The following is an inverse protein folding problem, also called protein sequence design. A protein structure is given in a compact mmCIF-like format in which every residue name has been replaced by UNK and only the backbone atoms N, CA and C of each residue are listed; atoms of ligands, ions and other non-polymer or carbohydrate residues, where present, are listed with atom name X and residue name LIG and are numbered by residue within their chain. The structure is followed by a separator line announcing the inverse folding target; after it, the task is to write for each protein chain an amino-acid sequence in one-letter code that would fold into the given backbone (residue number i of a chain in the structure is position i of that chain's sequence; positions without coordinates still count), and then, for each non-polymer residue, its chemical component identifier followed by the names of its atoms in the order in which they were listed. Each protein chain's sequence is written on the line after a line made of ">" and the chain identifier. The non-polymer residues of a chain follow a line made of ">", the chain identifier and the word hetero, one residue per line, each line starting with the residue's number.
data_IF_606537635671
#
_entry.id   IF_606537635671
#
_cell.length_a   1.000
_cell.length_b   1.000
_cell.length_c   1.000
_cell.angle_alpha   90.00
_cell.angle_beta   90.00
_cell.angle_gamma   90.00
#
_symmetry.space_group_name_H-M   'P 1'
#
loop_
_entity.id
_entity.type
_entity.pdbx_description
1 polymer ?
#
# COMPACT_ATOMS: atom_id res chain seq x y z
N UNK A 1 -34.62 -14.73 19.35
CA UNK A 1 -35.92 -14.92 19.18
C UNK A 1 -36.65 -13.13 18.76
N UNK A 2 -35.95 -12.55 17.84
CA UNK A 2 -36.03 -11.46 17.69
C UNK A 2 -36.11 -11.53 15.75
N UNK A 3 -35.58 -12.20 15.27
CA UNK A 3 -35.53 -12.24 13.59
C UNK A 3 -36.40 -13.12 12.69
N UNK A 4 -37.45 -13.67 13.63
CA UNK A 4 -38.57 -13.99 12.79
C UNK A 4 -39.82 -12.70 12.80
N UNK A 5 -39.87 -11.73 13.98
CA UNK A 5 -40.88 -10.57 13.46
C UNK A 5 -40.82 -9.42 12.30
N UNK A 6 -40.09 -9.58 11.90
CA UNK A 6 -39.73 -8.41 10.40
C UNK A 6 -40.43 -8.94 9.24
N UNK A 7 -40.50 -10.52 8.89
CA UNK A 7 -40.31 -11.35 7.32
C UNK A 7 -41.82 -11.20 8.21
N UNK A 8 -42.45 -11.22 8.92
CA UNK A 8 -44.22 -11.55 9.16
C UNK A 8 -44.79 -10.38 8.27
N UNK A 9 -44.32 -9.05 8.58
CA UNK A 9 -44.85 -7.70 8.43
C UNK A 9 -44.53 -7.25 6.91
N UNK A 10 -43.83 -8.12 6.65
CA UNK A 10 -43.27 -7.45 5.06
C UNK A 10 -44.22 -8.10 3.99
N UNK A 11 -44.86 -9.46 4.32
CA UNK A 11 -45.78 -9.84 3.11
C UNK A 11 -46.53 -9.86 3.22
N UNK A 12 -47.32 -8.96 4.75
CA UNK A 12 -48.70 -8.20 4.53
C UNK A 12 -48.89 -6.67 3.48
N UNK A 13 -47.54 -6.37 3.70
CA UNK A 13 -47.76 -4.76 2.87
C UNK A 13 -47.71 -5.06 1.06
N UNK A 14 -46.90 -6.26 0.87
CA UNK A 14 -46.85 -6.47 -0.53
C UNK A 14 -47.99 -6.70 -1.45
N UNK A 15 -49.47 -6.96 -0.69
CA UNK A 15 -50.61 -7.11 -1.78
C UNK A 15 -50.86 -6.04 -1.65
N UNK A 16 -50.73 -4.75 -1.54
CA UNK A 16 -51.73 -3.62 -1.69
C UNK A 16 -51.08 -2.74 -3.03
N UNK A 17 -50.00 -2.84 -3.54
CA UNK A 17 -48.90 -1.61 -4.32
C UNK A 17 -49.14 -1.69 -5.15
N UNK A 18 -49.77 -1.09 -6.09
CA UNK A 18 -50.02 -0.79 -7.86
C UNK A 18 -48.20 -1.14 -8.94
N UNK A 19 -49.10 -1.65 -10.01
CA UNK A 19 -47.42 -2.24 -10.61
C UNK A 19 -46.50 -0.54 -10.67
N UNK A 20 -46.87 0.51 -10.81
CA UNK A 20 -45.98 1.80 -11.66
C UNK A 20 -44.99 1.97 -10.39
N UNK A 21 -45.11 1.74 -9.19
CA UNK A 21 -44.10 1.68 -8.01
C UNK A 21 -43.65 0.84 -8.20
N UNK A 22 -43.44 -0.45 -8.76
CA UNK A 22 -42.40 -1.45 -8.65
C UNK A 22 -40.68 -1.28 -8.97
N UNK A 23 -40.85 -0.69 -9.99
CA UNK A 23 -39.28 -0.37 -10.16
C UNK A 23 -38.45 0.91 -9.74
N UNK A 24 -39.61 1.69 -8.74
CA UNK A 24 -38.91 2.36 -7.89
C UNK A 24 -38.72 1.55 -6.52
N UNK A 25 -39.45 1.01 -6.10
CA UNK A 25 -39.06 0.40 -5.12
C UNK A 25 -38.27 -1.11 -4.92
N UNK A 26 -38.28 -1.41 -6.38
CA UNK A 26 -36.91 -2.41 -6.29
C UNK A 26 -35.83 -1.85 -6.40
N UNK A 27 -35.37 -0.36 -6.86
CA UNK A 27 -34.20 0.57 -6.75
C UNK A 27 -34.01 0.86 -5.62
N UNK A 28 -35.42 1.22 -4.70
CA UNK A 28 -34.70 1.32 -3.14
C UNK A 28 -34.62 0.05 -2.39
N UNK A 29 -35.50 -0.95 -2.48
CA UNK A 29 -34.76 -2.24 -2.08
C UNK A 29 -33.28 -3.22 -2.49
N UNK A 30 -32.75 -2.68 -3.74
CA UNK A 30 -31.75 -2.84 -3.94
C UNK A 30 -31.16 -1.89 -3.16
N UNK A 31 -30.97 -0.78 -3.11
CA UNK A 31 -30.41 -0.01 -2.04
C UNK A 31 -30.23 -0.03 -1.14
N UNK A 32 -31.39 -0.27 -0.12
CA UNK A 32 -31.57 -1.07 1.00
C UNK A 32 -30.83 -2.69 1.27
N UNK A 33 -31.00 -3.32 0.33
CA UNK A 33 -30.14 -4.56 0.62
C UNK A 33 -28.55 -4.32 0.45
N UNK A 34 -27.98 -3.39 -0.45
CA UNK A 34 -26.69 -2.69 -0.58
C UNK A 34 -26.31 -2.35 1.08
N UNK A 35 -27.35 -1.36 1.34
CA UNK A 35 -27.47 -0.78 3.24
C UNK A 35 -27.22 -1.55 4.27
N UNK A 36 -27.86 -3.31 4.13
CA UNK A 36 -27.76 -4.11 5.16
C UNK A 36 -26.63 -4.72 4.53
N UNK A 37 -26.22 -4.78 3.71
CA UNK A 37 -24.99 -5.99 3.50
C UNK A 37 -23.52 -4.89 3.89
N UNK A 38 -23.56 -3.32 4.00
CA UNK A 38 -22.36 -3.06 4.64
C UNK A 38 -22.27 -3.03 6.41
N UNK A 39 -21.56 -4.02 6.13
CA UNK A 39 -20.59 -4.16 7.38
C UNK A 39 -19.72 -5.67 7.53
N UNK A 40 -18.75 -5.59 6.34
CA UNK A 40 -17.58 -6.14 6.93
C UNK A 40 -16.65 -5.47 6.26
N UNK A 41 -15.67 -4.65 7.09
CA UNK A 41 -14.75 -3.74 5.97
C UNK A 41 -13.43 -5.18 6.28
N UNK A 42 -12.93 -5.33 5.13
CA UNK A 42 -12.25 -6.13 5.11
C UNK A 42 -11.12 -5.91 5.34
N UNK A 43 -10.04 -6.71 5.79
CA UNK A 43 -8.85 -5.71 6.33
C UNK A 43 -7.66 -6.70 5.21
N UNK A 44 -6.89 -6.03 4.24
CA UNK A 44 -6.10 -6.57 3.58
C UNK A 44 -4.90 -6.84 3.69
N UNK A 45 -4.52 -7.91 4.79
CA UNK A 45 -3.04 -8.10 4.84
C UNK A 45 -2.67 -9.44 4.66
N UNK A 46 -1.45 -9.73 4.96
CA UNK A 46 -0.24 -10.59 4.50
C UNK A 46 -1.11 -11.94 4.82
N UNK A 47 -1.75 -11.82 6.09
CA UNK A 47 -2.27 -13.13 6.70
C UNK A 47 -3.76 -13.26 5.61
N UNK A 48 -4.99 -12.53 5.51
CA UNK A 48 -5.85 -12.60 4.48
C UNK A 48 -5.73 -12.87 3.68
N UNK A 49 -5.10 -12.45 2.58
CA UNK A 49 -4.01 -12.73 1.51
C UNK A 49 -4.16 -14.25 1.23
N UNK A 50 -2.84 -14.44 2.26
CA UNK A 50 -2.22 -15.69 2.41
C UNK A 50 -3.16 -17.45 2.90
N UNK A 51 -4.55 -16.82 3.60
CA UNK A 51 -6.01 -17.36 3.80
C UNK A 51 -6.90 -17.74 2.55
N UNK A 52 -7.00 -16.43 1.99
CA UNK A 52 -7.87 -16.68 1.02
C UNK A 52 -7.89 -17.68 -0.42
N UNK A 53 -8.67 -18.72 0.05
CA UNK A 53 -8.74 -19.60 -1.00
C UNK A 53 -9.29 -19.14 -2.39
N UNK A 54 -9.63 -18.20 -2.44
CA UNK A 54 -9.93 -17.89 -3.61
C UNK A 54 -9.10 -17.00 -4.68
N UNK A 55 -8.07 -16.97 -3.87
CA UNK A 55 -6.57 -16.28 -4.81
C UNK A 55 -5.87 -17.31 -5.05
N UNK A 56 -5.36 -17.35 -6.03
CA UNK A 56 -3.73 -18.45 -6.49
C UNK A 56 -2.65 -17.45 -6.01
N UNK A 57 -1.92 -17.93 -4.91
CA UNK A 57 -1.05 -17.96 -4.87
C UNK A 57 0.90 -18.23 -5.18
N UNK A 58 1.30 -17.68 -6.14
CA UNK A 58 2.78 -18.02 -6.69
C UNK A 58 3.54 -17.60 -5.69
N UNK A 59 4.05 -17.17 -4.50
CA UNK A 59 4.62 -16.90 -3.85
C UNK A 59 3.95 -16.19 -2.33
N UNK A 60 4.78 -16.45 -1.16
CA UNK A 60 4.58 -15.59 0.26
C UNK A 60 5.98 -16.07 1.02
N UNK A 61 6.23 -14.87 1.83
CA UNK A 61 6.96 -14.96 3.12
C UNK A 61 6.20 -13.73 3.80
N UNK A 62 7.64 -13.34 5.15
CA UNK A 62 7.13 -12.57 5.98
C UNK A 62 6.83 -11.12 5.23
N UNK A 63 7.13 -10.67 4.23
CA UNK A 63 7.02 -8.72 3.75
C UNK A 63 6.16 -9.67 2.41
N UNK A 64 6.19 -10.41 1.12
CA UNK A 64 5.84 -10.00 0.31
C UNK A 64 4.25 -11.97 0.18
N UNK A 65 3.33 -10.86 -0.93
CA UNK A 65 2.72 -11.97 -1.49
C UNK A 65 3.00 -11.73 -3.00
N UNK A 66 2.69 -13.15 -3.45
CA UNK A 66 2.65 -12.44 -5.34
C UNK A 66 0.72 -13.02 -5.30
N UNK A 67 0.11 -12.61 -5.90
CA UNK A 67 -1.05 -13.14 -6.58
C UNK A 67 -0.78 -13.50 -8.13
N UNK A 68 -1.01 -14.56 -8.44
CA UNK A 68 -1.27 -14.86 -9.86
C UNK A 68 -2.50 -14.64 -10.63
N UNK A 69 -3.53 -15.23 -10.28
CA UNK A 69 -5.00 -14.55 -10.32
C UNK A 69 -5.51 -14.95 -9.36
N UNK A 70 -7.26 -14.31 -9.56
CA UNK A 70 -8.20 -14.61 -8.61
C UNK A 70 -9.45 -15.33 -8.97
N UNK A 71 -9.79 -16.57 -8.61
CA UNK A 71 -10.50 -17.63 -9.21
C UNK A 71 -11.91 -16.92 -9.20
N UNK A 72 -12.20 -16.28 -7.53
CA UNK A 72 -13.74 -15.37 -7.63
C UNK A 72 -13.37 -14.25 -6.52
N UNK A 73 -14.32 -13.54 -7.12
CA UNK A 73 -13.84 -12.13 -6.22
C UNK A 73 -15.29 -12.11 -5.14
N UNK A 74 -15.25 -11.82 -3.97
CA UNK A 74 -16.52 -12.07 -2.98
C UNK A 74 -16.73 -10.23 -3.46
N UNK A 75 -17.79 -10.25 -3.03
CA UNK A 75 -18.89 -9.01 -3.24
C UNK A 75 -17.71 -8.21 -2.07
N UNK A 76 -16.78 -7.65 -1.84
CA UNK A 76 -16.39 -6.62 -1.14
C UNK A 76 -16.72 -4.73 -1.20
N UNK A 77 -17.66 -4.69 -0.35
CA UNK A 77 -18.08 -3.42 -0.16
C UNK A 77 -17.15 -2.28 0.40
N UNK A 78 -16.13 -2.80 1.13
CA UNK A 78 -15.09 -1.75 1.61
C UNK A 78 -13.80 -3.00 2.24
N UNK A 79 -12.36 -2.60 1.54
CA UNK A 79 -11.19 -3.02 2.18
C UNK A 79 -10.38 -2.01 2.64
N UNK A 80 -9.77 -2.06 3.90
CA UNK A 80 -8.98 -1.28 4.29
C UNK A 80 -7.60 -2.54 4.29
N UNK A 81 -6.73 -1.68 2.80
CA UNK A 81 -5.49 -2.27 2.72
C UNK A 81 -4.24 -1.67 3.23
N UNK A 82 -3.66 -2.85 4.26
CA UNK A 82 -2.63 -2.74 5.04
C UNK A 82 -1.52 -2.73 4.38
N UNK A 83 -1.07 -3.10 3.13
CA UNK A 83 -0.11 -3.21 2.44
C UNK A 83 0.23 -2.62 1.04
N UNK A 84 1.42 -2.78 0.93
CA UNK A 84 1.72 -1.65 -0.58
C UNK A 84 1.25 -2.47 -1.38
N UNK A 85 0.24 -2.23 -2.63
CA UNK A 85 0.02 -3.23 -3.51
C UNK A 85 0.37 -2.79 -5.24
N UNK A 86 0.53 -3.36 -6.16
CA UNK A 86 1.02 -2.84 -7.36
C UNK A 86 0.06 -4.33 -7.98
N UNK A 87 -0.68 -3.73 -8.67
CA UNK A 87 -1.44 -4.67 -9.49
C UNK A 87 -1.35 -3.97 -10.74
N UNK A 88 -1.50 -5.77 -11.93
CA UNK A 88 -2.00 -5.14 -13.45
C UNK A 88 -3.25 -5.62 -13.83
N UNK A 89 -4.08 -5.12 -14.12
CA UNK A 89 -5.08 -6.31 -14.90
C UNK A 89 -5.24 -7.06 -15.94
N UNK A 90 -5.23 -7.80 -16.11
CA UNK A 90 -4.98 -9.16 -17.03
C UNK A 90 -6.36 -8.86 -17.94
N UNK A 91 -7.49 -8.89 -17.40
CA UNK A 91 -8.71 -9.19 -17.91
C UNK A 91 -9.41 -8.23 -17.58
N UNK A 92 -10.78 -7.74 -18.10
CA UNK A 92 -11.90 -7.38 -17.70
C UNK A 92 -11.73 -5.90 -16.79
N UNK A 93 -11.85 -4.90 -15.79
CA UNK A 93 -12.02 -3.81 -15.28
C UNK A 93 -12.51 -3.93 -14.29
N UNK A 94 -12.15 -3.20 -12.93
CA UNK A 94 -11.98 -2.69 -11.95
C UNK A 94 -12.97 -1.11 -11.30
N UNK A 95 -13.93 -1.12 -10.85
CA UNK A 95 -14.17 0.39 -10.46
C UNK A 95 -13.91 0.05 -9.11
N UNK A 96 -13.58 1.37 -8.22
CA UNK A 96 -13.54 1.89 -6.88
C UNK A 96 -13.18 3.47 -6.71
N UNK A 97 -13.69 3.50 -5.52
CA UNK A 97 -13.33 4.95 -4.67
C UNK A 97 -11.84 4.18 -3.71
N UNK A 98 -10.83 4.75 -3.74
CA UNK A 98 -9.76 5.17 -3.01
C UNK A 98 -9.28 6.86 -2.29
N UNK A 99 -9.62 6.51 -1.07
CA UNK A 99 -9.41 7.43 -0.19
C UNK A 99 -10.41 8.66 -0.33
N UNK A 100 -11.73 8.38 -1.18
CA UNK A 100 -12.80 9.24 -2.03
C UNK A 100 -12.56 9.77 -3.43
N UNK A 101 -11.38 9.42 -3.89
CA UNK A 101 -11.25 9.09 -5.15
C UNK A 101 -11.71 8.04 -6.18
N UNK A 102 -12.25 8.15 -7.13
CA UNK A 102 -12.58 7.27 -7.86
C UNK A 102 -12.05 6.71 -8.94
N UNK A 103 -11.74 5.76 -8.96
CA UNK A 103 -10.69 5.11 -10.20
C UNK A 103 -11.40 4.23 -10.99
N UNK A 104 -10.58 3.99 -12.43
CA UNK A 104 -11.09 2.62 -13.03
C UNK A 104 -9.89 1.93 -13.16
N UNK A 105 -9.69 0.86 -13.79
CA UNK A 105 -8.41 0.45 -13.33
C UNK A 105 -9.24 -0.78 -14.99
N UNK A 106 -8.54 -0.63 -16.06
CA UNK A 106 -8.41 -1.47 -17.37
C UNK A 106 -7.47 -2.51 -17.49
N UNK A 107 -7.82 -3.30 -18.42
CA UNK A 107 -6.80 -4.15 -18.36
C UNK A 107 -6.08 -3.75 -19.56
N UNK A 108 -4.62 -4.00 -19.35
CA UNK A 108 -3.23 -3.87 -19.60
C UNK A 108 -2.71 -2.39 -18.60
N UNK A 109 -3.94 -2.08 -17.17
CA UNK A 109 -3.19 -0.76 -16.59
C UNK A 109 -2.41 -1.26 -15.61
N UNK A 110 -1.66 -0.48 -14.86
CA UNK A 110 -1.38 -1.42 -13.70
C UNK A 110 -1.57 -0.09 -12.18
N UNK A 111 -1.97 -0.60 -11.35
CA UNK A 111 -2.52 0.00 -10.37
C UNK A 111 -1.51 0.10 -8.88
N UNK A 112 -1.56 0.97 -8.46
CA UNK A 112 -0.57 1.30 -7.27
C UNK A 112 -1.47 1.93 -5.89
N UNK A 113 -1.07 0.96 -5.46
CA UNK A 113 -1.92 1.05 -4.17
C UNK A 113 -1.09 1.42 -2.48
N UNK A 114 -1.19 2.33 -2.25
CA UNK A 114 0.26 2.63 -0.42
C UNK A 114 -1.14 1.29 0.60
N UNK A 115 -0.30 1.47 1.31
CA UNK A 115 -0.47 0.96 2.49
C UNK A 115 -1.78 2.07 3.25
N UNK A 116 -2.32 1.73 4.30
CA UNK A 116 -3.25 2.27 4.70
C UNK A 116 -4.66 3.17 4.27
N UNK A 117 -4.89 2.61 2.97
CA UNK A 117 -5.81 3.09 2.57
C UNK A 117 -7.08 2.30 2.23
N UNK A 118 -8.07 3.39 2.32
CA UNK A 118 -9.73 2.58 1.98
C UNK A 118 -10.68 2.58 0.85
N UNK A 119 -10.26 1.34 0.07
CA UNK A 119 -10.93 1.35 -0.70
C UNK A 119 -12.06 1.00 -0.77
N UNK A 120 -13.90 1.43 -1.64
CA UNK A 120 -15.29 1.50 -1.07
C UNK A 120 -15.72 1.27 -2.37
N UNK A 121 -17.09 0.67 -2.54
CA UNK A 121 -17.69 1.14 -4.04
C UNK A 121 -17.06 0.23 -5.21
N UNK A 122 -16.24 -1.19 -4.61
CA UNK A 122 -15.35 -2.07 -5.44
C UNK A 122 -16.61 -2.34 -6.09
N UNK A 123 -16.66 -2.37 -7.90
CA UNK A 123 -17.62 -3.04 -8.71
C UNK A 123 -16.59 -3.60 -9.66
N UNK A 124 -16.40 -5.13 -9.71
CA UNK A 124 -15.66 -5.61 -10.79
C UNK A 124 -16.43 -6.26 -11.89
N UNK A 125 -16.25 -6.10 -13.09
CA UNK A 125 -16.49 -7.00 -14.75
C UNK A 125 -16.57 -8.49 -14.31
N UNK A 126 -17.55 -9.34 -14.94
CA UNK A 126 -17.82 -10.82 -14.39
C UNK A 126 -15.93 -11.58 -14.92
N UNK A 127 -15.37 -10.98 -15.66
CA UNK A 127 -14.14 -11.63 -16.64
C UNK A 127 -12.42 -11.14 -15.76
N UNK A 128 -13.16 -9.96 -14.72
CA UNK A 128 -11.60 -9.41 -14.31
C UNK A 128 -10.50 -10.64 -13.74
N UNK A 129 -9.59 -10.32 -13.95
CA UNK A 129 -8.18 -10.67 -13.23
C UNK A 129 -7.19 -9.73 -13.14
N UNK A 130 -6.22 -10.39 -12.10
CA UNK A 130 -5.35 -9.43 -12.41
C UNK A 130 -3.87 -10.16 -11.68
N UNK A 131 -3.08 -9.78 -11.71
CA UNK A 131 -1.77 -10.34 -11.28
C UNK A 131 -1.04 -9.45 -10.36
N UNK A 132 -0.95 -9.61 -9.05
CA UNK A 132 -0.77 -8.76 -7.75
C UNK A 132 0.56 -9.17 -6.78
N UNK A 133 1.10 -8.03 -6.60
CA UNK A 133 2.36 -7.98 -5.49
C UNK A 133 2.06 -6.75 -4.93
N UNK A 134 1.90 -7.53 -3.42
CA UNK A 134 1.39 -6.72 -1.76
C UNK A 134 2.95 -6.88 -1.18
N UNK A 135 3.39 -5.83 -0.68
CA UNK A 135 4.65 -5.66 -0.24
C UNK A 135 4.40 -4.99 1.28
N UNK A 136 5.03 -5.17 2.04
CA UNK A 136 4.88 -4.61 3.34
C UNK A 136 5.93 -3.34 3.24
N UNK A 137 5.37 -2.50 4.44
CA UNK A 137 6.11 -0.95 3.97
C UNK A 137 7.56 -1.28 4.11
N UNK A 138 7.88 -2.27 5.17
CA UNK A 138 9.36 -2.82 5.52
C UNK A 138 9.97 -3.33 4.16
N UNK A 139 9.42 -3.88 3.37
CA UNK A 139 10.43 -4.40 2.23
C UNK A 139 10.73 -3.18 0.78
N UNK A 140 9.56 -2.69 0.86
CA UNK A 140 9.07 -1.69 0.09
C UNK A 140 10.23 -0.33 -0.03
N UNK A 141 10.65 0.03 1.37
CA UNK A 141 11.86 1.05 1.93
C UNK A 141 12.73 0.41 1.63
N UNK A 142 13.30 -0.81 1.82
CA UNK A 142 14.28 -1.75 1.65
C UNK A 142 14.14 -1.69 0.05
N UNK A 143 13.55 -1.91 -0.97
CA UNK A 143 13.84 -2.31 -2.43
C UNK A 143 13.90 -0.71 -3.29
N UNK A 144 13.35 0.38 -2.40
CA UNK A 144 13.61 1.92 -3.08
C UNK A 144 14.47 2.61 -2.65
N UNK A 145 14.95 2.27 -1.01
CA UNK A 145 15.28 3.65 -0.34
C UNK A 145 16.10 4.78 -0.82
N UNK A 146 16.70 4.32 -1.28
CA UNK A 146 17.28 5.83 -1.76
C UNK A 146 16.21 6.98 -3.25
N UNK A 147 15.17 5.89 -3.43
CA UNK A 147 14.27 6.25 -4.31
C UNK A 147 13.16 6.42 -4.16
N UNK A 148 12.64 6.41 -2.44
CA UNK A 148 11.52 6.16 -1.80
C UNK A 148 10.86 8.30 -2.45
N UNK A 149 11.48 8.71 -2.51
CA UNK A 149 10.85 10.31 -2.90
C UNK A 149 10.08 10.26 -4.24
N UNK A 150 10.42 8.94 -5.61
CA UNK A 150 9.71 8.91 -6.42
C UNK A 150 8.56 7.92 -6.61
N UNK A 151 8.65 7.29 -5.22
CA UNK A 151 7.13 6.21 -4.68
C UNK A 151 6.54 7.68 -4.00
N UNK A 152 6.65 8.11 -3.37
CA UNK A 152 5.51 9.04 -2.25
C UNK A 152 5.57 10.32 -3.19
N UNK A 153 6.35 10.87 -4.44
CA UNK A 153 5.73 11.72 -5.33
C UNK A 153 4.17 10.75 -6.45
N UNK A 154 4.52 10.05 -6.77
CA UNK A 154 3.57 9.17 -7.56
C UNK A 154 2.57 8.95 -6.55
N UNK A 155 2.11 8.05 -5.51
CA UNK A 155 1.58 8.14 -4.61
C UNK A 155 0.56 8.97 -4.12
N UNK A 156 1.55 9.80 -3.02
CA UNK A 156 0.86 10.91 -1.93
C UNK A 156 0.73 11.72 -2.40
N UNK A 157 1.49 12.84 -3.61
CA UNK A 157 1.38 14.07 -4.17
C UNK A 157 0.52 14.17 -5.42
N UNK A 158 1.06 13.29 -6.31
CA UNK A 158 0.22 13.17 -7.51
C UNK A 158 -1.00 12.40 -7.47
N UNK A 159 -1.35 11.52 -6.22
CA UNK A 159 -2.44 10.71 -6.30
C UNK A 159 -2.49 9.85 -7.64
N UNK A 160 -1.62 9.05 -8.05
CA UNK A 160 -1.43 8.50 -9.63
C UNK A 160 -1.72 7.06 -9.06
N UNK A 161 -2.88 6.54 -9.10
CA UNK A 161 -3.04 5.26 -8.35
C UNK A 161 -3.14 3.95 -9.72
N UNK A 162 -3.59 4.77 -10.89
CA UNK A 162 -3.70 3.93 -11.94
C UNK A 162 -2.69 4.52 -13.09
N UNK A 163 -1.78 3.66 -13.96
CA UNK A 163 -0.58 4.03 -15.04
C UNK A 163 -1.45 2.83 -16.04
N UNK A 164 -1.21 3.17 -17.19
CA UNK A 164 -1.40 2.57 -18.51
C UNK A 164 0.08 2.18 -18.94
N UNK A 165 0.18 1.32 -19.27
CA UNK A 165 1.37 0.82 -19.77
C UNK A 165 1.50 0.57 -20.73
N UNK A 166 2.44 1.06 -21.90
CA UNK A 166 3.42 0.84 -23.15
C UNK A 166 3.38 -0.76 -23.70
N UNK A 167 2.80 -0.73 -24.54
CA UNK A 167 3.62 -2.66 -25.03
C UNK A 167 4.91 -3.03 -24.96
N UNK A 168 5.61 -2.26 -24.77
CA UNK A 168 7.45 -2.13 -24.30
C UNK A 168 7.31 -2.56 -23.10
N UNK A 169 6.23 -2.21 -22.17
CA UNK A 169 6.62 -2.10 -21.23
C UNK A 169 5.71 -3.70 -20.52
N UNK A 170 4.69 -3.66 -21.28
CA UNK A 170 3.99 -5.24 -21.10
C UNK A 170 4.38 -6.20 -21.54
N UNK A 171 5.31 -6.40 -22.55
CA UNK A 171 6.42 -7.13 -22.58
C UNK A 171 7.06 -7.53 -21.64
N UNK A 172 7.78 -6.22 -21.38
CA UNK A 172 9.11 -6.34 -20.13
C UNK A 172 8.21 -7.08 -18.95
N UNK A 173 7.15 -6.49 -18.42
CA UNK A 173 6.94 -7.32 -17.06
C UNK A 173 6.22 -8.61 -17.41
N UNK A 174 5.77 -8.90 -18.47
CA UNK A 174 5.19 -10.25 -18.55
C UNK A 174 6.14 -10.96 -19.14
N UNK A 175 7.48 -11.29 -19.74
CA UNK A 175 8.64 -12.35 -19.74
C UNK A 175 9.39 -12.09 -18.59
N UNK A 176 9.13 -10.78 -17.56
CA UNK A 176 10.15 -10.94 -16.17
C UNK A 176 8.85 -11.59 -14.97
N UNK A 177 7.74 -11.65 -15.46
CA UNK A 177 6.61 -12.48 -14.63
C UNK A 177 7.03 -13.92 -14.77
N UNK A 178 7.29 -14.41 -16.01
CA UNK A 178 7.66 -15.68 -16.35
C UNK A 178 9.04 -16.08 -15.66
N UNK A 179 9.88 -15.37 -15.79
CA UNK A 179 11.36 -15.42 -14.99
C UNK A 179 11.20 -15.40 -13.76
N UNK A 180 10.11 -14.88 -12.86
CA UNK A 180 10.19 -14.66 -11.50
C UNK A 180 9.35 -16.08 -10.83
N UNK A 181 8.39 -16.72 -11.77
CA UNK A 181 7.34 -17.38 -11.65
C UNK A 181 7.97 -19.49 -11.54
N UNK A 182 9.18 -19.10 -12.58
CA UNK A 182 10.00 -20.57 -12.33
C UNK A 182 11.20 -20.62 -11.06
N UNK A 183 11.28 -19.51 -10.87
CA UNK A 183 11.39 -19.28 -9.34
C UNK A 183 10.57 -19.72 -8.02
N UNK A 184 9.49 -19.45 -8.24
CA UNK A 184 8.50 -19.82 -7.11
C UNK A 184 8.24 -21.75 -6.92
N UNK A 185 8.63 -22.61 -7.85
CA UNK A 185 8.55 -24.05 -8.13
C UNK A 185 9.00 -24.82 -7.03
N UNK A 186 8.15 -24.96 -5.71
CA UNK A 186 8.63 -25.35 -4.37
C UNK A 186 9.52 -26.88 -4.35
N UNK A 187 9.56 -27.46 -5.75
CA UNK A 187 10.60 -28.49 -5.83
C UNK A 187 11.82 -28.05 -6.23
N UNK A 188 12.60 -26.90 -6.75
CA UNK A 188 13.28 -26.64 -6.77
C UNK A 188 14.23 -26.05 -5.49
N UNK A 189 14.51 -26.38 -4.35
CA UNK A 189 15.29 -26.34 -3.38
C UNK A 189 16.57 -25.55 -4.23
N UNK A 190 17.01 -24.75 -3.80
CA UNK A 190 18.43 -23.57 -4.09
C UNK A 190 19.02 -22.78 -3.07
N UNK A 191 20.29 -22.80 -2.98
CA UNK A 191 20.48 -21.68 -1.86
C UNK A 191 20.16 -20.40 -2.41
N UNK A 192 19.99 -19.37 -1.70
CA UNK A 192 19.79 -18.11 -2.06
C UNK A 192 18.58 -18.16 -2.66
N UNK A 193 17.57 -19.20 -3.21
CA UNK A 193 16.01 -18.81 -3.35
C UNK A 193 15.23 -17.28 -3.16
N UNK A 194 15.55 -17.28 -1.82
CA UNK A 194 14.84 -15.89 -1.32
C UNK A 194 15.41 -14.45 -1.49
N UNK A 195 17.03 -14.61 -1.75
CA UNK A 195 17.54 -13.70 -2.37
C UNK A 195 17.28 -13.12 -3.39
N UNK A 196 17.17 -14.35 -4.37
CA UNK A 196 16.99 -14.13 -5.79
C UNK A 196 15.76 -13.66 -6.36
N UNK A 197 14.91 -14.28 -5.59
CA UNK A 197 12.96 -13.72 -5.77
C UNK A 197 12.95 -12.12 -4.90
N UNK A 198 13.65 -12.11 -4.00
CA UNK A 198 13.95 -10.21 -3.87
C UNK A 198 14.48 -9.41 -4.33
N UNK A 199 15.35 -9.67 -4.88
CA UNK A 199 16.36 -8.95 -5.92
C UNK A 199 15.51 -8.91 -7.18
N UNK A 200 14.86 -9.59 -7.88
CA UNK A 200 13.85 -10.14 -9.08
C UNK A 200 12.86 -8.47 -8.58
N UNK A 201 12.12 -8.96 -7.49
CA UNK A 201 11.07 -8.08 -7.42
C UNK A 201 11.64 -6.64 -6.84
N UNK A 202 12.79 -6.25 -6.59
CA UNK A 202 13.36 -5.30 -6.14
C UNK A 202 13.07 -4.32 -7.63
N UNK A 203 14.10 -5.13 -8.75
CA UNK A 203 14.34 -4.68 -10.26
C UNK A 203 13.12 -4.54 -11.07
N UNK A 204 11.85 -5.21 -10.76
CA UNK A 204 10.55 -4.97 -10.52
C UNK A 204 9.64 -3.10 -10.78
N UNK A 205 10.09 -3.63 -9.30
CA UNK A 205 9.57 -1.96 -8.80
C UNK A 205 10.09 -1.08 -8.48
N UNK A 206 11.64 -1.18 -8.94
CA UNK A 206 12.67 -0.33 -9.42
C UNK A 206 12.24 0.34 -11.11
N UNK A 207 12.12 -0.72 -11.78
CA UNK A 207 11.96 -0.17 -13.53
C UNK A 207 10.41 0.27 -13.63
N UNK A 208 9.39 -0.05 -12.37
CA UNK A 208 7.93 0.76 -12.39
C UNK A 208 8.14 2.12 -12.19
N UNK A 209 9.02 2.21 -10.81
CA UNK A 209 9.16 4.27 -10.63
C UNK A 209 9.80 4.37 -11.58
N UNK A 210 11.01 4.07 -12.72
CA UNK A 210 12.05 4.59 -13.28
C UNK A 210 10.51 4.94 -14.40
N UNK A 211 9.70 4.55 -15.31
CA UNK A 211 8.54 4.00 -16.23
C UNK A 211 7.90 5.10 -16.05
N UNK A 212 7.20 5.39 -14.38
CA UNK A 212 6.35 6.21 -14.07
C UNK A 212 7.08 7.09 -14.22
N UNK A 213 7.84 7.36 -13.45
CA UNK A 213 8.81 8.83 -13.24
C UNK A 213 9.11 9.83 -14.65
N UNK A 214 9.50 8.67 -16.03
CA UNK A 214 10.08 9.29 -17.30
C UNK A 214 8.55 10.03 -17.65
N UNK A 215 7.87 9.49 -17.34
CA UNK A 215 5.71 9.83 -18.26
C UNK A 215 5.83 11.17 -17.11
N UNK A 216 5.59 10.98 -16.01
CA UNK A 216 5.45 12.43 -15.14
C UNK A 216 6.71 13.67 -15.96
N UNK A 217 7.40 13.36 -15.90
CA UNK A 217 8.35 14.15 -16.80
C UNK A 217 7.95 14.79 -17.94
N UNK A 218 7.32 13.96 -18.82
CA UNK A 218 6.83 14.38 -20.35
C UNK A 218 5.14 14.64 -20.40
N UNK A 219 4.71 13.81 -19.50
CA UNK A 219 2.88 14.22 -19.73
C UNK A 219 2.58 14.41 -18.81
N UNK A 220 2.76 14.89 -18.14
CA UNK A 220 1.86 15.52 -16.40
C UNK A 220 2.45 16.67 -16.12
N UNK A 221 0.83 17.54 -16.06
CA UNK A 221 1.22 18.34 -15.70
C UNK A 221 1.62 18.92 -14.13
N UNK A 222 2.42 20.39 -14.74
CA UNK A 222 3.04 20.47 -12.75
C UNK A 222 1.62 20.34 -11.27
N UNK A 223 2.47 20.02 -10.84
CA UNK A 223 1.51 19.69 -9.53
C UNK A 223 0.66 20.66 -9.03
N UNK A 224 -0.40 21.04 -8.84
CA UNK A 224 -1.00 22.03 -8.15
C UNK A 224 -0.85 22.65 -7.05
N UNK A 225 0.08 24.14 -6.91
CA UNK A 225 0.84 24.15 -6.07
C UNK A 225 0.12 24.91 -4.77
N UNK A 226 -1.11 24.17 -4.31
CA UNK A 226 -1.73 23.96 -3.14
C UNK A 226 -0.83 24.38 -1.92
N UNK A 227 -0.94 25.21 -1.30
CA UNK A 227 -0.07 25.24 0.29
C UNK A 227 0.04 24.12 0.71
N UNK A 228 -0.70 23.45 0.81
CA UNK A 228 -0.42 21.90 1.88
C UNK A 228 0.29 21.20 0.90
N UNK A 229 0.13 20.59 -0.35
CA UNK A 229 0.76 19.63 -1.14
C UNK A 229 2.37 19.82 -1.08
N UNK A 230 2.85 21.71 -1.38
CA UNK A 230 3.70 21.85 -1.46
C UNK A 230 4.32 21.73 0.62
N UNK A 231 4.12 22.19 1.39
CA UNK A 231 4.12 21.78 2.50
C UNK A 231 5.07 20.35 2.88
N UNK A 232 3.73 19.09 1.97
CA UNK A 232 4.00 17.67 2.36
C UNK A 232 5.23 17.36 1.60
N UNK A 233 5.42 17.87 0.31
CA UNK A 233 6.36 17.76 -0.47
C UNK A 233 7.67 18.14 -0.03
N UNK A 234 7.45 19.26 0.43
CA UNK A 234 9.08 19.31 1.45
C UNK A 234 9.21 18.90 3.11
N UNK A 235 8.19 18.48 3.44
CA UNK A 235 8.47 17.75 4.45
C UNK A 235 9.12 16.07 4.06
N UNK A 236 8.81 16.07 3.03
CA UNK A 236 9.23 14.43 2.57
C UNK A 236 10.64 14.74 2.05
N UNK A 237 10.84 15.47 0.99
CA UNK A 237 12.27 15.79 0.61
C UNK A 237 13.24 16.33 1.95
N UNK A 238 12.41 16.80 2.70
CA UNK A 238 13.57 17.00 4.15
C UNK A 238 14.13 16.15 4.36
N UNK A 239 13.17 14.80 4.74
CA UNK A 239 12.86 13.54 5.67
C UNK A 239 13.91 12.69 4.74
N UNK A 240 14.04 12.90 3.32
CA UNK A 240 15.02 11.74 2.46
C UNK A 240 16.06 12.55 2.76
N UNK A 241 16.34 14.24 2.77
CA UNK A 241 17.64 15.00 2.45
C UNK A 241 18.95 14.87 3.56
N UNK A 242 18.07 14.92 4.38
CA UNK A 242 18.69 14.89 5.93
C UNK A 242 19.46 13.49 6.59
N UNK A 243 20.86 13.66 6.76
CA UNK A 243 21.64 12.74 7.15
C UNK A 243 20.93 11.69 8.18
N UNK A 244 21.20 12.43 9.23
CA UNK A 244 20.98 12.50 10.67
C UNK A 244 19.32 12.27 10.79
N UNK A 245 18.59 11.43 11.07
CA UNK A 245 16.89 11.96 11.07
C UNK A 245 16.24 12.23 12.56
N UNK A 246 16.23 13.73 11.96
CA UNK A 246 15.78 14.27 13.73
C UNK A 246 14.42 13.15 14.07
N UNK A 247 14.23 13.13 14.90
CA UNK A 247 12.84 12.41 15.30
C UNK A 247 11.60 13.18 16.04
N UNK A 248 11.74 14.55 15.83
CA UNK A 248 10.89 15.07 16.61
C UNK A 248 10.10 15.98 15.40
N UNK A 249 9.13 16.20 15.66
CA UNK A 249 8.28 16.85 14.47
C UNK A 249 8.30 18.15 14.70
N UNK A 250 8.94 18.79 16.04
CA UNK A 250 8.85 20.13 16.18
C UNK A 250 10.41 20.91 15.32
N UNK A 251 11.52 19.78 15.17
CA UNK A 251 12.32 20.34 14.58
C UNK A 251 11.88 20.31 13.05
N UNK A 252 11.33 19.62 12.44
CA UNK A 252 10.81 19.10 11.01
C UNK A 252 9.96 20.99 10.60
N UNK A 253 8.83 21.16 11.71
CA UNK A 253 8.14 21.96 11.74
C UNK A 253 8.85 23.39 11.64
N UNK A 254 9.69 23.19 12.38
CA UNK A 254 10.72 24.76 12.51
C UNK A 254 11.24 24.83 11.24
N UNK A 255 11.89 23.68 10.55
CA UNK A 255 12.18 23.91 9.41
C UNK A 255 11.35 24.30 8.01
N UNK A 256 10.10 24.37 8.48
CA UNK A 256 9.33 23.89 7.13
C UNK A 256 8.58 25.13 7.38
N UNK A 257 8.57 26.69 8.63
CA UNK A 257 8.34 27.50 9.36
C UNK A 257 6.91 27.08 9.43
N UNK A 258 6.22 26.01 10.07
CA UNK A 258 4.85 26.13 10.17
C UNK A 258 4.84 25.36 11.82
N UNK A 259 3.48 25.02 12.15
CA UNK A 259 3.80 24.47 13.49
C UNK A 259 3.52 23.03 13.49
N UNK A 260 3.90 22.31 14.66
CA UNK A 260 3.71 20.98 14.47
C UNK A 260 2.54 20.26 14.08
N UNK A 261 1.10 20.64 15.02
CA UNK A 261 0.07 20.57 14.68
C UNK A 261 -0.46 20.66 13.20
N UNK A 262 -0.34 21.40 12.43
CA UNK A 262 -0.33 21.50 11.14
C UNK A 262 0.63 21.33 10.61
N UNK A 263 1.84 20.40 10.55
CA UNK A 263 2.57 19.39 9.46
C UNK A 263 1.80 18.45 9.97
N UNK A 264 1.46 17.73 11.18
CA UNK A 264 1.03 16.17 11.27
C UNK A 264 -0.36 16.46 10.73
N UNK A 265 -1.32 17.24 10.77
CA UNK A 265 -2.47 17.60 10.28
C UNK A 265 -2.53 17.32 8.45
N UNK A 266 -1.57 18.00 7.76
CA UNK A 266 -1.41 18.22 6.41
C UNK A 266 -0.63 16.10 6.35
N UNK A 267 0.37 15.42 7.04
CA UNK A 267 0.51 14.46 6.68
C UNK A 267 -0.29 13.20 6.65
N UNK A 268 -1.45 13.55 7.77
CA UNK A 268 -2.21 12.39 7.81
C UNK A 268 -3.50 13.17 6.92
N UNK A 269 -3.65 14.28 6.16
CA UNK A 269 -4.86 14.13 5.44
C UNK A 269 -4.24 13.51 3.68
N UNK A 270 -2.73 14.15 3.51
CA UNK A 270 -2.37 13.46 2.50
C UNK A 270 -1.88 12.20 2.43
N UNK A 271 -1.75 11.07 3.19
CA UNK A 271 -0.80 10.25 3.51
C UNK A 271 -1.66 8.92 4.89
N UNK A 272 -2.72 9.64 5.18
CA UNK A 272 -3.22 8.48 6.58
C UNK A 272 -2.47 8.46 7.49
N UNK A 273 -0.78 8.87 7.56
CA UNK A 273 -0.16 8.82 8.63
C UNK A 273 0.40 10.31 8.97
N UNK A 274 0.24 10.60 10.10
CA UNK A 274 1.19 11.65 10.93
C UNK A 274 2.25 11.97 10.51
N UNK A 275 3.11 13.16 10.73
CA UNK A 275 4.45 13.35 11.02
C UNK A 275 5.72 12.54 11.46
N UNK A 276 4.82 12.04 12.81
CA UNK A 276 5.69 11.19 13.72
C UNK A 276 5.72 9.75 13.04
N UNK A 277 4.49 9.47 12.63
CA UNK A 277 4.51 8.16 12.32
C UNK A 277 5.49 8.07 11.10
N UNK A 278 5.61 8.82 10.45
CA UNK A 278 6.85 9.17 8.94
C UNK A 278 7.76 9.52 9.57
N UNK A 279 7.94 9.90 10.60
CA UNK A 279 9.46 9.86 10.72
C UNK A 279 10.15 8.79 11.83
N UNK A 280 9.06 8.23 12.14
CA UNK A 280 9.75 6.78 13.33
C UNK A 280 9.94 5.65 11.75
N UNK A 281 9.16 5.91 10.89
CA UNK A 281 9.51 5.06 10.16
C UNK A 281 10.73 5.13 9.65
N UNK A 282 11.27 6.22 8.82
CA UNK A 282 12.27 6.49 8.04
C UNK A 282 13.71 6.33 9.12
N UNK A 283 13.37 6.74 10.41
CA UNK A 283 14.59 6.14 11.32
C UNK A 283 15.07 4.87 12.12
N UNK A 284 13.49 4.26 11.86
CA UNK A 284 13.39 2.33 12.32
C UNK A 284 14.17 1.92 11.11
N UNK A 285 14.14 2.36 9.46
CA UNK A 285 14.60 1.79 8.25
C UNK A 285 15.95 2.02 8.52
N UNK A 286 16.48 3.39 9.00
CA UNK A 286 18.17 3.54 8.81
C UNK A 286 18.97 2.72 10.07
N UNK A 287 17.98 2.66 11.29
CA UNK A 287 18.34 1.51 11.99
C UNK A 287 18.70 0.60 11.71
N UNK A 288 17.59 -0.46 11.24
CA UNK A 288 17.51 -1.65 10.64
C UNK A 288 19.23 -1.64 9.47
N UNK A 289 18.78 -1.09 8.26
CA UNK A 289 20.24 -0.72 7.44
C UNK A 289 21.55 -0.73 8.79
N UNK A 290 21.55 0.14 9.22
CA UNK A 290 23.33 0.02 9.86
C UNK A 290 23.63 -1.21 10.54
N UNK A 291 22.20 -1.64 11.40
CA UNK A 291 22.34 -3.13 12.18
C UNK A 291 22.82 -4.15 11.11
N UNK A 292 22.19 -4.02 10.23
CA UNK A 292 22.05 -5.52 9.39
C UNK A 292 23.27 -5.58 7.96
N UNK A 293 23.55 -4.10 7.86
CA UNK A 293 23.99 -4.24 6.24
C UNK A 293 25.70 -3.19 6.43
N UNK A 294 26.14 -3.18 7.93
CA UNK A 294 27.37 -2.11 8.12
C UNK A 294 27.93 -3.02 9.42
N UNK A 295 29.33 -3.28 9.39
CA UNK A 295 29.84 -3.22 10.12
C UNK A 295 30.02 -2.77 11.46
N UNK A 296 29.64 -1.14 11.58
CA UNK A 296 29.74 -0.54 12.54
C UNK A 296 29.66 -0.48 14.31
N UNK A 297 29.95 -0.57 15.10
CA UNK A 297 30.15 -0.68 16.58
C UNK A 297 28.16 -0.13 16.39
N UNK A 298 27.52 -0.52 17.60
CA UNK A 298 26.34 0.06 18.11
C UNK A 298 26.65 1.13 18.89
N UNK A 299 27.86 1.80 19.13
CA UNK A 299 28.00 2.96 19.99
C UNK A 299 28.34 3.88 18.29
N UNK A 300 28.80 3.73 17.44
CA UNK A 300 29.04 4.67 16.16
C UNK A 300 27.78 4.75 15.77
N UNK A 301 26.74 3.50 15.46
CA UNK A 301 25.28 3.99 15.09
C UNK A 301 24.58 4.59 15.52
N UNK A 302 24.53 4.83 16.98
CA UNK A 302 24.35 5.23 18.40
C UNK A 302 23.84 6.98 17.65
N UNK A 303 25.77 7.11 17.66
CA UNK A 303 26.12 8.27 17.40
C UNK A 303 25.70 9.11 16.06
N UNK A 304 26.06 8.07 14.85
CA UNK A 304 25.53 8.24 13.37
C UNK A 304 24.26 8.77 13.46
N UNK A 305 22.87 8.51 14.21
CA UNK A 305 21.52 8.48 14.06
C UNK A 305 21.05 9.19 15.03
N UNK A 306 22.10 10.33 15.73
CA UNK A 306 21.90 11.05 16.79
C UNK A 306 21.16 11.11 17.91
N UNK A 307 21.58 9.84 18.35
CA UNK A 307 21.09 9.07 19.79
C UNK A 307 21.48 9.58 20.86
N UNK A 308 20.96 10.00 21.82
CA UNK A 308 21.79 10.65 23.09
C UNK A 308 22.76 9.90 23.53
N UNK A 309 22.60 8.39 23.59
CA UNK A 309 23.54 7.43 24.22
C UNK A 309 23.14 5.99 23.97
N UNK A 310 23.64 5.40 24.07
CA UNK A 310 23.51 3.54 23.95
C UNK A 310 22.44 2.99 24.79
N UNK A 311 22.27 3.34 25.70
CA UNK A 311 20.86 2.77 26.78
C UNK A 311 19.99 3.15 26.01
N UNK A 312 19.89 4.66 25.60
CA UNK A 312 18.60 5.36 24.96
C UNK A 312 18.18 4.66 23.76
N UNK A 313 18.97 4.45 23.05
CA UNK A 313 18.97 3.77 21.80
C UNK A 313 18.83 2.19 21.62
N UNK A 314 19.52 1.81 22.60
CA UNK A 314 19.10 0.02 23.13
C UNK A 314 17.53 -0.04 23.45
N UNK A 315 17.23 0.67 24.51
CA UNK A 315 15.89 0.99 24.97
C UNK A 315 14.80 1.17 23.77
N UNK A 316 15.10 2.15 22.09
CA UNK A 316 14.49 2.63 21.18
C UNK A 316 14.27 1.13 20.49
N UNK A 317 15.25 0.88 19.99
CA UNK A 317 15.76 -0.49 18.89
C UNK A 317 14.40 -1.91 19.62
N UNK A 318 14.65 -1.77 21.46
CA UNK A 318 13.33 -2.75 21.73
C UNK A 318 12.50 -2.90 21.62
N UNK A 319 12.02 -1.30 22.28
CA UNK A 319 11.01 -0.98 22.04
C UNK A 319 10.00 -0.94 20.56
N UNK A 320 10.63 -0.96 19.39
CA UNK A 320 10.14 -0.88 18.15
C UNK A 320 10.65 -2.35 17.40
N UNK A 321 11.23 -2.98 17.64
CA UNK A 321 11.34 -4.62 17.62
C UNK A 321 11.54 -5.40 17.97
N UNK A 322 11.14 -5.16 19.46
CA UNK A 322 11.46 -6.49 20.20
C UNK A 322 12.42 -7.18 20.85
N UNK A 323 13.72 -6.59 20.06
CA UNK A 323 14.53 -7.52 20.66
C UNK A 323 15.69 -6.31 21.00
N UNK A 324 17.58 -6.66 21.19
CA UNK A 324 18.23 -5.61 21.52
C UNK A 324 19.14 -5.11 20.46
N UNK A 325 19.84 -4.31 20.40
CA UNK A 325 20.56 -4.20 18.77
C UNK A 325 21.67 -5.59 18.58
N UNK A 326 21.88 -5.94 19.27
CA UNK A 326 22.83 -6.51 19.04
C UNK A 326 21.94 -7.89 18.84
N UNK A 327 21.10 -8.70 19.12
CA UNK A 327 20.58 -9.62 19.33
C UNK A 327 19.59 -9.48 17.57
N UNK A 328 19.08 -8.41 17.41
CA UNK A 328 18.78 -7.93 16.12
C UNK A 328 19.65 -7.55 14.82
N UNK A 329 21.10 -7.20 15.29
CA UNK A 329 22.21 -7.82 14.15
C UNK A 329 22.43 -8.93 13.75
N UNK A 330 22.04 -9.74 14.66
CA UNK A 330 22.69 -11.76 14.99
C UNK A 330 21.44 -12.59 14.37
N UNK A 331 20.43 -12.12 14.37
CA UNK A 331 19.01 -12.67 13.88
C UNK A 331 19.15 -12.31 12.33
#
# INVERSE_FOLDING_TARGET
>A
MFKLSYYTLYFSYASVIDHKNREMECHYLCKMRIFATMKQQEEITLQTLTSNEDLQIGYSDNDIVIVDSVQKFAEISAAHVSMNAIAICTQGKVQATINGQQIELHQNQVAIIPQSVVATDVMISPDFNLKAMFLTNRILQSFLREKMNVWNDVVYLRRLHVVTMEDIDLQFYTNFYEMLSMCFDKHVDYPFRTDVIQSLLRAAVLGLCGAIKQRILTDVEPLDAGTANNHFQRFLDLLHSVDVKHRTVEWYATELCITPKYLSSICKKQSGKTANEWITEHVLEDIRYYLKQTDYSIKQICDLLGFPNTSFFGKYVKDHFGMTPMEFRTH
#
